data_IF_845331974563
#
_entry.id   IF_845331974563
#
_cell.length_a   1.000
_cell.length_b   1.000
_cell.length_c   1.000
_cell.angle_alpha   90.00
_cell.angle_beta   90.00
_cell.angle_gamma   90.00
#
_symmetry.space_group_name_H-M   'P 1'
#
loop_
_entity.id
_entity.type
_entity.pdbx_description
1 polymer ?
#
# COMPACT_ATOMS: atom_id res chain seq x y z
N UNK A 1 6.41 -30.80 3.41
CA UNK A 1 5.47 -29.62 2.93
C UNK A 1 6.22 -29.69 1.77
N UNK A 2 5.94 -29.42 0.49
CA UNK A 2 6.08 -29.21 -1.43
C UNK A 2 5.84 -28.07 -1.12
N UNK A 3 6.10 -27.24 -1.08
CA UNK A 3 5.70 -25.29 -1.45
C UNK A 3 5.60 -25.40 -3.36
N UNK A 4 4.65 -24.99 -3.75
CA UNK A 4 4.78 -24.51 -5.09
C UNK A 4 6.05 -23.68 -5.46
N UNK A 5 6.15 -23.01 -6.16
CA UNK A 5 7.03 -22.41 -6.95
C UNK A 5 6.59 -20.72 -6.59
N UNK A 6 5.40 -20.89 -6.43
CA UNK A 6 4.62 -19.41 -6.93
C UNK A 6 4.62 -19.38 -4.92
N UNK A 7 4.37 -20.22 -4.40
CA UNK A 7 3.97 -19.64 -2.98
C UNK A 7 5.57 -19.97 -2.31
N UNK A 8 6.63 -19.86 -2.68
CA UNK A 8 8.19 -19.36 -2.59
C UNK A 8 8.42 -17.93 -2.87
N UNK A 9 7.84 -17.66 -3.96
CA UNK A 9 8.13 -16.07 -4.73
C UNK A 9 7.41 -15.25 -3.75
N UNK A 10 5.98 -15.65 -3.35
CA UNK A 10 5.33 -14.86 -2.49
C UNK A 10 5.97 -14.88 -0.88
N UNK A 11 6.81 -16.27 -0.83
CA UNK A 11 7.30 -16.00 0.49
C UNK A 11 8.88 -14.71 0.66
N UNK A 12 9.35 -14.69 -0.30
CA UNK A 12 10.69 -13.73 -1.15
C UNK A 12 10.31 -12.18 -1.02
N UNK A 13 8.85 -11.94 -1.09
CA UNK A 13 8.58 -10.84 -1.22
C UNK A 13 8.18 -9.62 0.18
N UNK A 14 8.83 -10.68 1.12
CA UNK A 14 8.90 -10.02 1.96
C UNK A 14 10.29 -9.58 2.74
N UNK A 15 11.09 -9.96 1.85
CA UNK A 15 12.98 -9.52 1.84
C UNK A 15 12.68 -7.64 1.64
N UNK A 16 12.27 -7.35 0.69
CA UNK A 16 12.22 -5.74 0.44
C UNK A 16 11.49 -5.44 1.65
N UNK A 17 10.35 -5.55 2.18
CA UNK A 17 9.76 -4.87 3.50
C UNK A 17 10.81 -4.87 4.60
N UNK A 18 11.35 -5.66 4.76
CA UNK A 18 12.83 -5.75 6.22
C UNK A 18 13.59 -5.10 5.53
N UNK A 19 14.00 -4.58 4.39
CA UNK A 19 14.84 -3.62 3.81
C UNK A 19 14.56 -2.29 3.83
N UNK A 20 13.44 -2.08 3.65
CA UNK A 20 12.52 -0.46 3.30
C UNK A 20 12.63 -0.52 5.57
N UNK A 21 12.40 -1.30 6.05
CA UNK A 21 11.76 -1.32 7.33
C UNK A 21 13.40 -1.37 8.79
N UNK A 22 14.52 -1.42 7.99
CA UNK A 22 15.65 -1.25 8.64
C UNK A 22 16.37 -0.24 8.14
N UNK A 23 16.16 0.31 6.75
CA UNK A 23 16.01 1.67 6.44
C UNK A 23 15.46 3.08 7.82
N UNK A 24 13.87 2.25 7.80
CA UNK A 24 13.12 3.37 7.91
C UNK A 24 13.33 3.14 9.55
N UNK A 25 13.79 2.52 10.30
CA UNK A 25 14.64 2.44 11.85
C UNK A 25 15.53 3.28 11.59
N UNK A 26 16.83 3.40 10.69
CA UNK A 26 17.78 4.11 10.91
C UNK A 26 17.42 5.84 10.53
N UNK A 27 16.37 6.00 9.85
CA UNK A 27 16.16 7.46 9.42
C UNK A 27 14.95 8.11 10.25
N UNK A 28 14.13 7.31 11.21
CA UNK A 28 12.86 7.66 11.60
C UNK A 28 13.43 9.21 12.59
N UNK A 29 14.42 9.32 13.15
CA UNK A 29 14.44 10.73 14.13
C UNK A 29 15.15 11.64 13.76
N UNK A 30 15.47 11.48 12.25
CA UNK A 30 15.51 12.85 11.32
C UNK A 30 14.87 12.94 10.54
N UNK A 31 14.14 11.96 10.01
CA UNK A 31 12.65 12.39 8.80
C UNK A 31 11.86 13.57 9.23
N UNK A 32 11.38 14.08 8.10
CA UNK A 32 10.28 14.95 8.53
C UNK A 32 9.16 14.26 9.02
N UNK A 33 8.13 14.53 9.02
CA UNK A 33 6.57 14.79 9.50
C UNK A 33 5.97 13.45 8.59
N UNK A 34 5.97 13.75 7.46
CA UNK A 34 5.65 13.30 6.23
C UNK A 34 6.14 11.74 5.98
N UNK A 35 7.89 11.77 6.07
CA UNK A 35 8.59 10.54 6.14
C UNK A 35 8.49 10.18 7.19
N UNK A 36 7.93 10.68 7.89
CA UNK A 36 7.77 9.60 9.71
C UNK A 36 6.77 8.78 9.27
N UNK A 37 5.61 9.28 8.62
CA UNK A 37 4.34 8.00 8.09
C UNK A 37 4.26 7.29 6.77
N UNK A 38 5.72 7.66 6.11
CA UNK A 38 6.20 6.19 5.36
C UNK A 38 6.84 5.35 6.18
N UNK A 39 7.52 5.84 7.69
CA UNK A 39 8.32 4.92 8.53
C UNK A 39 6.77 4.10 9.17
N UNK A 40 6.16 4.78 9.72
CA UNK A 40 4.92 4.10 10.42
C UNK A 40 3.86 3.03 9.20
N UNK A 41 3.90 3.35 7.91
CA UNK A 41 3.58 2.50 6.91
C UNK A 41 4.17 1.22 6.64
N UNK A 42 5.43 1.72 6.46
CA UNK A 42 6.37 0.07 6.13
C UNK A 42 6.42 -0.32 7.48
N UNK A 43 6.40 -0.33 9.00
CA UNK A 43 6.61 -0.51 9.97
C UNK A 43 5.48 -1.60 10.08
N UNK A 44 3.83 -1.20 9.99
CA UNK A 44 2.82 -1.22 10.13
C UNK A 44 2.45 -2.58 8.77
N UNK A 45 2.94 -2.74 7.62
CA UNK A 45 2.94 -3.33 6.94
C UNK A 45 3.78 -4.26 7.27
N UNK A 46 5.09 -4.37 7.70
CA UNK A 46 6.11 -5.43 7.73
C UNK A 46 5.09 -5.92 8.93
N UNK A 47 4.57 -5.36 10.42
CA UNK A 47 3.71 -6.00 11.08
C UNK A 47 2.66 -7.25 10.83
N UNK A 48 1.63 -6.61 9.75
CA UNK A 48 0.33 -7.36 9.66
C UNK A 48 1.29 -8.41 8.68
N UNK A 49 2.63 -8.41 7.48
CA UNK A 49 2.39 -9.68 6.42
C UNK A 49 3.21 -10.77 7.62
N UNK A 50 4.04 -10.25 8.85
CA UNK A 50 4.36 -11.00 10.14
C UNK A 50 3.56 -11.69 10.56
N UNK A 51 1.97 -11.27 11.24
CA UNK A 51 1.30 -11.56 11.80
C UNK A 51 0.58 -12.86 10.62
N UNK A 52 0.69 -12.21 9.37
CA UNK A 52 -0.03 -13.00 8.22
C UNK A 52 0.21 -14.10 8.14
N UNK A 53 1.99 -14.49 7.96
CA UNK A 53 3.04 -15.47 7.75
C UNK A 53 3.06 -16.39 8.76
N UNK A 54 2.74 -15.69 10.25
CA UNK A 54 2.38 -16.77 11.66
C UNK A 54 1.11 -17.80 11.72
N UNK A 55 0.19 -16.69 10.81
CA UNK A 55 -1.46 -17.47 10.60
C UNK A 55 -1.17 -18.57 9.69
N UNK A 56 -0.09 -18.16 8.82
CA UNK A 56 -0.50 -19.10 7.53
C UNK A 56 0.20 -20.48 8.04
N UNK A 57 1.13 -20.05 8.68
CA UNK A 57 1.85 -21.59 9.44
C UNK A 57 1.01 -22.24 10.33
N UNK A 58 -0.03 -21.35 11.10
CA UNK A 58 -0.87 -22.54 11.70
C UNK A 58 -2.06 -22.60 10.90
N UNK A 59 -2.01 -22.79 9.63
CA UNK A 59 -3.66 -22.40 8.78
C UNK A 59 -4.95 -22.03 8.98
N UNK A 60 -4.37 -20.75 9.74
CA UNK A 60 -5.31 -19.86 10.45
C UNK A 60 -5.61 -19.25 9.69
N UNK A 61 -7.25 -18.59 8.92
CA UNK A 61 -7.19 -17.80 8.22
C UNK A 61 -7.03 -16.03 8.42
N UNK A 62 -6.19 -15.47 7.60
CA UNK A 62 -5.59 -14.48 7.85
C UNK A 62 -6.76 -13.02 7.12
N UNK A 63 -7.85 -13.29 6.68
CA UNK A 63 -8.50 -12.38 5.35
C UNK A 63 -9.38 -11.43 6.94
N UNK A 64 -9.35 -11.42 7.76
CA UNK A 64 -9.53 -10.85 8.77
C UNK A 64 -8.87 -9.75 9.12
N UNK A 65 -7.61 -9.77 8.89
CA UNK A 65 -6.61 -8.68 8.44
C UNK A 65 -6.76 -7.69 7.64
N UNK A 66 -7.03 -7.87 6.65
CA UNK A 66 -7.73 -7.47 5.37
C UNK A 66 -8.60 -6.14 5.25
N UNK A 67 -9.43 -5.72 5.92
CA UNK A 67 -9.72 -4.57 6.37
C UNK A 67 -9.12 -3.62 7.48
N UNK A 68 -8.57 -4.33 7.93
CA UNK A 68 -7.53 -3.30 9.25
C UNK A 68 -6.66 -2.80 8.17
N UNK A 69 -5.66 -3.80 7.41
CA UNK A 69 -4.93 -3.36 6.49
C UNK A 69 -4.68 -2.35 5.52
N UNK A 70 -6.52 -2.04 4.71
CA UNK A 70 -6.81 -1.42 3.66
C UNK A 70 -6.90 0.25 4.78
N UNK A 71 -7.69 -0.19 5.97
CA UNK A 71 -8.34 0.59 6.56
C UNK A 71 -6.97 1.99 7.01
N UNK A 72 -5.59 1.21 7.76
CA UNK A 72 -4.45 1.82 8.19
C UNK A 72 -4.03 2.49 7.01
N UNK A 73 -4.00 1.50 6.09
CA UNK A 73 -2.69 1.84 4.76
C UNK A 73 -3.20 2.91 4.28
N UNK A 74 -4.94 3.27 3.59
CA UNK A 74 -5.84 4.07 3.13
C UNK A 74 -5.52 5.23 4.26
N UNK A 75 -5.41 5.43 5.30
CA UNK A 75 -5.41 6.33 6.98
C UNK A 75 -3.75 7.29 6.60
N UNK A 76 -3.08 5.96 6.45
CA UNK A 76 -1.58 6.95 6.73
C UNK A 76 -1.18 7.00 5.07
N UNK A 77 -1.57 6.91 4.48
CA UNK A 77 -1.62 7.20 2.75
C UNK A 77 -1.84 9.02 2.89
N UNK A 78 -3.56 8.52 3.13
CA UNK A 78 -3.71 10.37 2.38
C UNK A 78 -3.54 11.13 4.32
N UNK A 79 -3.04 10.98 4.97
CA UNK A 79 -2.80 11.76 6.15
C UNK A 79 -0.84 12.11 5.31
N UNK A 80 -0.44 11.42 4.94
CA UNK A 80 0.95 11.91 4.52
C UNK A 80 0.83 12.74 3.07
N UNK A 81 0.04 12.72 2.26
CA UNK A 81 -0.19 13.49 0.75
C UNK A 81 -0.73 14.65 1.32
N UNK A 82 -1.50 14.72 2.81
CA UNK A 82 -2.53 16.25 3.07
C UNK A 82 -1.24 16.61 3.69
N UNK A 83 -0.13 16.36 4.34
CA UNK A 83 0.88 17.34 4.44
C UNK A 83 2.28 17.43 2.91
N UNK A 84 2.23 16.32 2.36
CA UNK A 84 2.97 16.67 1.12
C UNK A 84 2.46 17.86 0.28
N UNK A 85 1.22 17.65 0.15
CA UNK A 85 0.80 18.48 -1.19
C UNK A 85 0.48 19.63 -0.29
N UNK A 86 0.37 19.92 1.24
CA UNK A 86 0.18 21.07 1.88
C UNK A 86 -1.37 22.09 1.45
N UNK A 87 -1.94 21.33 0.76
CA UNK A 87 -3.46 22.26 0.56
C UNK A 87 -4.58 22.20 1.48
N UNK A 88 -5.29 23.00 1.55
CA UNK A 88 -5.70 23.75 2.95
C UNK A 88 -7.14 22.73 3.21
N UNK A 89 -7.74 22.36 1.70
CA UNK A 89 -9.05 21.89 1.72
C UNK A 89 -8.75 20.46 2.06
N UNK A 90 -7.60 20.24 1.82
CA UNK A 90 -7.40 18.12 1.98
C UNK A 90 -6.85 18.14 3.27
N UNK A 91 -6.04 19.12 3.84
CA UNK A 91 -5.93 19.05 5.25
C UNK A 91 -7.29 19.03 5.93
N UNK A 92 -8.39 19.76 5.37
CA UNK A 92 -9.43 20.21 6.38
C UNK A 92 -10.40 18.41 6.35
N UNK A 93 -10.16 18.18 5.08
CA UNK A 93 -11.17 16.76 4.28
C UNK A 93 -10.56 15.41 4.89
N UNK A 94 -9.16 15.93 5.35
CA UNK A 94 -8.67 14.78 5.80
C UNK A 94 -9.36 13.03 6.82
N UNK A 95 -9.68 14.11 7.60
CA UNK A 95 -10.41 13.52 9.03
C UNK A 95 -11.73 12.83 8.32
N UNK A 96 -12.30 13.52 7.34
CA UNK A 96 -13.82 13.04 6.70
C UNK A 96 -13.29 11.99 5.58
N UNK A 97 -12.20 11.83 4.99
CA UNK A 97 -11.87 11.00 3.58
C UNK A 97 -11.53 9.73 4.87
N UNK A 98 -11.01 9.79 5.91
CA UNK A 98 -10.25 8.77 6.59
C UNK A 98 -11.41 7.98 7.32
N UNK A 99 -12.51 8.67 7.96
CA UNK A 99 -13.57 7.96 8.62
C UNK A 99 -14.81 7.44 7.66
N UNK A 100 -15.00 8.33 6.36
CA UNK A 100 -15.69 7.93 5.48
C UNK A 100 -15.29 6.49 4.97
N UNK A 101 -14.08 6.28 4.50
CA UNK A 101 -13.59 5.11 4.13
C UNK A 101 -14.09 4.32 5.12
N UNK A 102 -13.24 4.56 6.12
CA UNK A 102 -13.34 3.32 7.44
C UNK A 102 -14.92 2.94 7.60
N UNK A 103 -15.77 3.82 7.69
CA UNK A 103 -17.09 3.57 8.00
C UNK A 103 -17.83 3.09 6.50
N UNK A 104 -17.43 2.90 5.13
CA UNK A 104 -17.76 2.18 4.32
C UNK A 104 -16.90 0.77 4.17
N UNK A 105 -15.80 0.50 4.64
CA UNK A 105 -15.71 -0.65 5.19
C UNK A 105 -15.64 -1.73 6.32
N UNK A 106 -16.19 -0.70 7.50
CA UNK A 106 -16.74 -1.62 8.51
C UNK A 106 -18.48 -2.11 8.14
N UNK A 107 -18.75 -0.76 7.30
CA UNK A 107 -20.19 -1.71 6.75
C UNK A 107 -20.17 -2.36 5.80
N UNK A 108 -19.35 -2.80 5.25
CA UNK A 108 -19.65 -3.85 4.12
C UNK A 108 -18.90 -5.15 4.89
N UNK A 109 -18.16 -5.16 5.98
CA UNK A 109 -17.45 -6.55 6.52
C UNK A 109 -18.92 -6.63 7.65
N UNK A 110 -19.49 -5.44 8.32
CA UNK A 110 -20.93 -5.97 9.12
C UNK A 110 -21.55 -6.73 8.48
N UNK A 111 -22.13 -5.91 7.09
CA UNK A 111 -22.80 -6.93 5.92
C UNK A 111 -22.97 -7.83 5.31
N UNK A 112 -21.35 -8.38 5.19
CA UNK A 112 -21.21 -9.86 5.17
C UNK A 112 -21.54 -10.85 5.40
N UNK A 113 -21.91 -10.49 7.23
CA UNK A 113 -22.38 -11.50 7.85
C UNK A 113 -21.76 -12.88 7.92
N UNK A 114 -20.50 -12.95 7.45
CA UNK A 114 -19.26 -14.00 7.42
C UNK A 114 -19.69 -14.94 6.61
N UNK A 115 -20.29 -14.81 5.45
CA UNK A 115 -20.72 -15.44 4.19
C UNK A 115 -19.78 -15.43 3.31
N UNK A 116 -18.44 -16.26 3.35
CA UNK A 116 -16.99 -15.95 2.63
C UNK A 116 -17.23 -16.40 1.34
N UNK A 117 -18.09 -16.29 0.36
CA UNK A 117 -17.97 -16.60 -0.71
C UNK A 117 -17.72 -16.06 -1.81
N UNK A 118 -17.98 -14.53 -1.41
CA UNK A 118 -17.25 -13.25 -2.64
C UNK A 118 -16.54 -12.51 -1.58
N UNK A 119 -15.24 -12.20 -2.41
CA UNK A 119 -14.11 -11.19 -1.76
C UNK A 119 -14.32 -9.94 -2.31
N UNK A 120 -14.75 -9.02 -1.05
CA UNK A 120 -15.71 -7.82 -1.40
C UNK A 120 -13.95 -6.94 -1.87
N UNK A 121 -14.01 -6.68 -2.74
CA UNK A 121 -12.77 -5.83 -3.11
C UNK A 121 -13.06 -4.60 -3.21
N UNK A 122 -14.20 -3.91 -3.30
CA UNK A 122 -14.57 -2.76 -3.16
C UNK A 122 -13.59 -1.82 -2.60
N UNK A 123 -13.89 -2.02 -1.47
CA UNK A 123 -12.82 -1.17 -0.42
C UNK A 123 -11.28 -1.06 -0.92
N UNK A 124 -11.19 -2.07 -1.45
CA UNK A 124 -9.35 -2.55 -2.42
C UNK A 124 -9.40 -0.78 -3.48
N UNK A 125 -10.32 -1.28 -4.29
CA UNK A 125 -10.85 -0.66 -5.94
C UNK A 125 -10.75 1.19 -5.23
N UNK A 126 -11.91 1.77 -4.47
CA UNK A 126 -12.03 2.61 -3.74
C UNK A 126 -10.42 3.12 -3.53
N UNK A 127 -9.93 2.59 -2.60
CA UNK A 127 -8.50 2.96 -2.21
C UNK A 127 -7.13 3.35 -2.86
N UNK A 128 -7.59 2.68 -4.41
CA UNK A 128 -6.63 2.02 -5.17
C UNK A 128 -6.95 3.56 -6.10
N UNK A 129 -8.02 3.67 -6.63
CA UNK A 129 -8.56 5.05 -7.10
C UNK A 129 -8.27 6.35 -6.60
N UNK A 130 -8.55 6.37 -5.16
CA UNK A 130 -7.98 7.87 -4.03
C UNK A 130 -6.11 7.75 -4.67
N UNK A 131 -5.62 6.73 -3.76
CA UNK A 131 -4.27 6.71 -3.85
C UNK A 131 -3.66 7.08 -5.52
N UNK A 132 -4.03 6.75 -6.23
CA UNK A 132 -4.18 7.44 -7.68
C UNK A 132 -3.94 8.13 -7.93
N UNK A 133 -5.11 9.13 -7.32
CA UNK A 133 -5.19 10.74 -7.59
C UNK A 133 -4.71 11.54 -6.44
N UNK A 134 -3.85 10.94 -5.69
CA UNK A 134 -3.09 11.91 -4.45
C UNK A 134 -1.90 11.67 -5.25
N UNK A 135 -1.31 10.52 -5.64
CA UNK A 135 -0.34 10.62 -6.70
C UNK A 135 -0.08 11.32 -7.74
N UNK A 136 -0.78 11.34 -8.58
CA UNK A 136 -1.00 12.22 -9.34
C UNK A 136 -1.05 13.77 -9.22
N UNK A 137 -1.74 13.85 -8.20
CA UNK A 137 -1.91 15.48 -7.89
C UNK A 137 -0.52 15.73 -7.06
N UNK A 138 0.03 14.84 -6.79
CA UNK A 138 1.60 15.38 -6.62
C UNK A 138 2.65 15.77 -7.63
N UNK A 139 2.62 14.61 -8.57
CA UNK A 139 3.53 14.66 -9.66
C UNK A 139 2.54 16.39 -10.21
N UNK A 140 1.42 16.76 -10.31
CA UNK A 140 0.68 18.04 -10.83
C UNK A 140 1.38 19.02 -9.85
N UNK A 141 1.74 18.70 -8.71
CA UNK A 141 2.20 20.32 -7.66
C UNK A 141 3.59 20.37 -8.12
N UNK A 142 4.14 19.22 -8.19
CA UNK A 142 5.87 19.26 -8.79
C UNK A 142 6.41 19.93 -9.99
N UNK A 143 5.31 19.63 -11.09
CA UNK A 143 5.49 20.14 -12.38
C UNK A 143 5.13 21.66 -12.06
N UNK A 144 3.81 22.11 -11.95
CA UNK A 144 3.78 23.68 -11.80
C UNK A 144 4.90 24.53 -10.96
N UNK A 145 4.92 23.76 -9.26
CA UNK A 145 6.50 24.81 -9.02
C UNK A 145 7.56 25.08 -9.17
N UNK A 146 8.10 24.50 -10.29
CA UNK A 146 9.36 24.01 -11.09
C UNK A 146 10.43 24.09 -10.11
N UNK A 147 10.48 24.28 -8.72
CA UNK A 147 11.35 24.51 -7.79
C UNK A 147 12.70 23.55 -7.92
N UNK A 148 11.79 22.08 -8.30
CA UNK A 148 12.77 20.87 -7.79
C UNK A 148 13.66 20.57 -9.10
N UNK A 149 14.94 21.10 -8.80
CA UNK A 149 16.05 21.17 -10.06
C UNK A 149 16.64 19.53 -10.54
N UNK A 150 16.19 18.40 -9.23
CA UNK A 150 16.79 17.12 -9.20
C UNK A 150 15.07 16.11 -8.91
N UNK A 151 14.21 15.92 -9.71
CA UNK A 151 13.20 15.12 -9.31
C UNK A 151 14.18 13.83 -8.36
N UNK A 152 14.84 13.26 -8.92
CA UNK A 152 15.43 12.11 -8.44
C UNK A 152 16.01 12.08 -6.96
N UNK A 153 16.21 13.61 -6.75
CA UNK A 153 16.53 13.45 -5.35
C UNK A 153 15.36 14.01 -4.25
N UNK A 154 14.20 13.72 -5.05
CA UNK A 154 13.26 13.94 -4.35
C UNK A 154 12.23 12.75 -3.24
N UNK A 155 12.03 12.84 -1.95
CA UNK A 155 11.71 11.20 -1.52
C UNK A 155 10.42 10.97 -2.28
N UNK A 156 9.30 11.96 -2.43
CA UNK A 156 7.96 12.14 -2.50
C UNK A 156 8.01 11.38 -3.79
N UNK A 157 8.96 11.86 -5.16
CA UNK A 157 8.88 11.28 -6.00
C UNK A 157 8.85 9.67 -6.41
N UNK A 158 9.58 8.95 -5.85
CA UNK A 158 9.78 8.11 -5.79
C UNK A 158 8.71 7.03 -4.71
N UNK A 159 7.94 7.46 -3.96
CA UNK A 159 7.05 7.02 -3.23
C UNK A 159 5.76 6.92 -4.30
N UNK A 160 5.31 8.37 -4.92
CA UNK A 160 4.59 9.17 -5.29
C UNK A 160 4.58 7.66 -7.01
N UNK A 161 5.68 7.21 -7.07
CA UNK A 161 5.94 6.72 -8.86
C UNK A 161 5.64 5.06 -8.23
N UNK A 162 6.15 4.77 -7.11
CA UNK A 162 5.55 3.09 -6.65
C UNK A 162 4.39 3.33 -6.10
N UNK A 163 3.91 3.76 -5.90
CA UNK A 163 2.27 4.28 -5.31
C UNK A 163 1.85 3.64 -6.82
N UNK A 164 1.87 5.01 -7.31
CA UNK A 164 1.45 5.01 -8.96
C UNK A 164 0.77 3.33 -9.94
N UNK A 165 2.00 3.10 -9.69
CA UNK A 165 2.87 1.79 -10.42
C UNK A 165 1.90 0.60 -9.56
N UNK A 166 2.01 0.39 -8.41
CA UNK A 166 1.35 -0.35 -7.01
C UNK A 166 -0.06 -0.19 -7.21
N UNK A 167 -0.44 0.51 -7.27
CA UNK A 167 -2.36 0.98 -7.18
C UNK A 167 -2.76 0.70 -8.53
N UNK A 168 -2.19 1.00 -10.09
CA UNK A 168 -2.83 0.62 -11.04
C UNK A 168 -2.52 -0.86 -11.01
N UNK A 169 -1.74 -1.61 -10.89
CA UNK A 169 -2.13 -2.95 -11.15
C UNK A 169 -2.90 -3.45 -9.89
N UNK A 170 -3.11 -3.02 -8.93
CA UNK A 170 -4.01 -3.57 -7.50
C UNK A 170 -5.21 -2.90 -8.67
N UNK A 171 -5.25 -2.23 -8.78
CA UNK A 171 -6.79 -1.58 -9.06
C UNK A 171 -7.48 -2.65 -10.27
N UNK A 172 -6.92 -3.27 -11.58
CA UNK A 172 -7.21 -3.79 -12.07
C UNK A 172 -7.13 -5.36 -11.98
N UNK A 173 -6.44 -5.89 -10.44
CA UNK A 173 -6.11 -6.89 -10.28
C UNK A 173 -7.71 -7.55 -9.43
N UNK A 174 -7.72 -6.18 -8.67
CA UNK A 174 -9.46 -6.59 -7.63
C UNK A 174 -10.45 -6.15 -8.65
N UNK A 175 -10.35 -5.38 -9.58
CA UNK A 175 -11.65 -5.21 -10.56
C UNK A 175 -11.88 -6.82 -10.76
N UNK A 176 -10.87 -7.32 -11.63
CA UNK A 176 -11.55 -8.55 -12.33
C UNK A 176 -11.09 -10.25 -11.17
N UNK A 177 -11.09 -9.55 -10.14
CA UNK A 177 -10.56 -11.06 -8.56
C UNK A 177 -11.29 -11.78 -9.04
N UNK A 178 -12.56 -11.35 -9.00
CA UNK A 178 -13.80 -12.55 -9.09
C UNK A 178 -13.94 -13.29 -10.29
N UNK A 179 -13.80 -12.61 -11.79
CA UNK A 179 -14.00 -13.23 -12.67
C UNK A 179 -12.76 -14.29 -12.64
N UNK A 180 -11.27 -13.71 -12.27
CA UNK A 180 -10.39 -14.97 -12.54
C UNK A 180 -10.41 -16.29 -11.45
N UNK A 181 -11.14 -16.04 -10.31
CA UNK A 181 -11.27 -17.07 -9.45
C UNK A 181 -12.03 -18.16 -9.96
N UNK A 182 -13.28 -17.80 -10.17
CA UNK A 182 -13.97 -18.72 -11.01
C UNK A 182 -13.62 -19.62 -12.45
N UNK A 183 -12.54 -18.00 -13.56
CA UNK A 183 -12.37 -19.01 -14.48
C UNK A 183 -10.87 -20.15 -14.37
N UNK A 184 -9.91 -19.79 -13.63
CA UNK A 184 -9.14 -20.73 -13.66
C UNK A 184 -8.06 -20.42 -12.30
N UNK A 185 -7.87 -21.22 -11.33
CA UNK A 185 -6.99 -21.40 -10.55
C UNK A 185 -5.43 -21.00 -10.91
N UNK A 186 -4.99 -21.16 -11.90
CA UNK A 186 -4.12 -21.11 -12.41
C UNK A 186 -3.48 -20.05 -12.88
N UNK A 187 -4.65 -19.06 -13.25
CA UNK A 187 -4.50 -17.57 -13.85
C UNK A 187 -4.59 -17.23 -12.34
N UNK A 188 -5.55 -17.20 -11.31
CA UNK A 188 -4.96 -16.68 -9.83
C UNK A 188 -4.41 -16.83 -9.26
N UNK A 189 -2.88 -17.96 -9.43
CA UNK A 189 -1.08 -17.86 -8.95
C UNK A 189 -1.13 -17.03 -9.31
N UNK A 190 -0.87 -17.33 -11.16
CA UNK A 190 0.08 -16.39 -11.74
C UNK A 190 -0.14 -14.86 -11.31
N UNK A 191 -1.80 -14.34 -11.11
CA UNK A 191 -2.03 -12.80 -10.73
C UNK A 191 -1.51 -12.69 -9.76
N UNK A 192 -1.44 -13.54 -8.45
CA UNK A 192 -0.64 -13.25 -7.06
C UNK A 192 1.00 -13.03 -7.48
N UNK A 193 1.27 -13.82 -8.32
CA UNK A 193 2.75 -13.59 -8.67
C UNK A 193 2.86 -11.90 -9.38
N UNK A 194 2.24 -11.81 -10.01
CA UNK A 194 2.29 -10.38 -10.41
C UNK A 194 1.93 -9.34 -9.04
N UNK A 195 0.82 -9.79 -8.15
CA UNK A 195 0.82 -8.62 -7.49
C UNK A 195 2.22 -8.53 -6.42
N UNK A 196 2.52 -9.74 -6.36
CA UNK A 196 3.91 -9.82 -5.72
C UNK A 196 5.06 -8.86 -6.05
N UNK A 197 5.45 -8.76 -7.28
CA UNK A 197 6.11 -8.41 -7.91
C UNK A 197 5.91 -6.58 -7.70
N UNK A 198 4.51 -6.42 -8.06
CA UNK A 198 4.14 -4.94 -7.83
C UNK A 198 4.65 -4.46 -6.42
N UNK A 199 4.09 -5.02 -5.40
CA UNK A 199 4.79 -5.10 -3.95
C UNK A 199 6.14 -4.70 -3.50
N UNK A 200 6.84 -5.65 -4.45
CA UNK A 200 8.59 -5.82 -4.29
C UNK A 200 8.99 -4.67 -5.07
N UNK A 201 8.57 -3.73 -5.90
CA UNK A 201 9.29 -2.84 -6.45
C UNK A 201 8.46 -1.89 -5.48
N UNK A 202 7.30 -1.38 -5.31
CA UNK A 202 6.58 -0.64 -3.94
C UNK A 202 8.12 -0.42 -3.22
N UNK A 203 8.32 -1.58 -2.07
CA UNK A 203 8.97 -1.41 -0.94
C UNK A 203 10.74 -1.30 -1.65
N UNK A 204 10.88 -1.43 -2.43
CA UNK A 204 12.19 -0.63 -3.15
C UNK A 204 11.96 0.78 -3.42
N UNK A 205 10.98 1.52 -4.41
CA UNK A 205 11.07 2.34 -3.95
C UNK A 205 10.84 3.34 -2.93
N UNK A 206 9.85 2.63 -1.66
CA UNK A 206 10.13 2.98 -0.32
C UNK A 206 11.84 3.38 0.38
N UNK A 207 11.98 2.01 0.19
CA UNK A 207 14.00 1.83 0.37
C UNK A 207 14.28 3.32 -0.50
N UNK A 208 14.60 3.11 -1.31
CA UNK A 208 15.11 4.90 -2.31
C UNK A 208 14.35 5.89 -1.78
N UNK A 209 13.33 6.52 -1.55
CA UNK A 209 12.83 7.54 -0.81
C UNK A 209 13.55 8.07 0.60
N UNK A 210 13.35 6.93 1.28
CA UNK A 210 14.20 6.89 2.18
C UNK A 210 15.45 6.69 2.46
N UNK A 211 16.39 6.35 1.60
CA UNK A 211 17.89 6.68 1.18
C UNK A 211 18.28 7.86 0.63
N UNK A 212 17.13 8.35 0.02
CA UNK A 212 17.65 9.54 -0.83
C UNK A 212 17.33 10.98 0.26
N UNK A 213 16.02 10.59 1.28
CA UNK A 213 16.04 11.72 2.20
C UNK A 213 16.78 11.91 3.36
N UNK A 214 17.97 11.17 3.25
CA UNK A 214 18.77 11.16 4.38
C UNK A 214 19.34 12.70 4.13
N UNK A 215 19.87 12.94 3.10
CA UNK A 215 20.41 14.27 2.26
C UNK A 215 20.07 16.00 2.69
N UNK A 216 18.88 15.56 3.22
CA UNK A 216 18.35 16.91 3.84
C UNK A 216 18.35 17.11 5.26
#
# INVERSE_FOLDING_TARGET
MQYSREQLIVLFTYLPVLVAALMASLHYRSAESAVKLLCGLIFFALFIESISRIFWFFRVSNLFLWPIYITVEFGLLTWMYSLVLGQKWLNAARGWMIGGFTAIVLVRELGQHGQSVWIDNAGRSIESVIVIFLALAYFYKVFQELKVQNLLLEPFFWVSAGLLLFFSGNFLIFIFMNFILLYSKNLNDQIWVIHALMNYMLYITYAIALWVGRGK
#
